data_IF_557033031722
#
_entry.id   IF_557033031722
#
_cell.length_a   1.000
_cell.length_b   1.000
_cell.length_c   1.000
_cell.angle_alpha   90.00
_cell.angle_beta   90.00
_cell.angle_gamma   90.00
#
_symmetry.space_group_name_H-M   'P 1'
#
loop_
_entity.id
_entity.type
_entity.pdbx_description
1 polymer ?
#
# COMPACT_ATOMS: atom_id res chain seq x y z
N UNK A 1 -12.83 -50.52 25.62
CA UNK A 1 -12.60 -49.60 24.82
C UNK A 1 -13.45 -48.82 24.37
N UNK A 2 -14.17 -47.74 24.60
CA UNK A 2 -14.88 -46.69 23.99
C UNK A 2 -14.41 -45.84 22.94
N UNK A 3 -14.67 -46.03 21.85
CA UNK A 3 -14.19 -45.38 20.31
C UNK A 3 -15.08 -43.91 20.15
N UNK A 4 -14.63 -42.75 20.80
CA UNK A 4 -15.35 -41.21 20.42
C UNK A 4 -15.37 -41.15 18.66
N UNK A 5 -16.34 -41.31 18.12
CA UNK A 5 -16.70 -40.36 17.24
C UNK A 5 -16.26 -39.25 16.79
N UNK A 6 -15.04 -38.84 15.60
CA UNK A 6 -14.89 -37.39 15.34
C UNK A 6 -16.00 -36.93 14.54
N UNK A 7 -16.11 -35.79 15.57
CA UNK A 7 -17.24 -34.67 15.15
C UNK A 7 -16.73 -33.96 13.38
N UNK A 8 -18.55 -34.50 13.22
CA UNK A 8 -18.71 -34.08 11.28
C UNK A 8 -18.12 -32.37 11.35
N UNK A 9 -17.08 -32.16 10.66
CA UNK A 9 -17.19 -30.95 9.69
C UNK A 9 -18.22 -30.94 9.02
N UNK A 10 -18.59 -29.63 9.05
CA UNK A 10 -20.27 -29.07 8.13
C UNK A 10 -19.76 -28.30 6.84
N UNK A 11 -19.84 -29.13 5.64
CA UNK A 11 -19.28 -28.85 4.39
C UNK A 11 -20.11 -27.68 4.41
N UNK A 12 -19.34 -26.55 3.68
CA UNK A 12 -20.11 -25.36 3.37
C UNK A 12 -20.65 -25.99 1.90
N UNK A 13 -21.73 -25.82 1.32
CA UNK A 13 -22.15 -26.72 0.22
C UNK A 13 -21.96 -25.55 -1.15
N UNK A 14 -20.95 -25.66 -2.04
CA UNK A 14 -20.95 -24.71 -3.46
C UNK A 14 -22.15 -24.31 -3.63
N UNK A 15 -22.02 -22.49 -3.23
CA UNK A 15 -22.92 -21.77 -3.64
C UNK A 15 -23.27 -20.77 -2.38
N UNK A 16 -22.91 -21.50 -0.86
CA UNK A 16 -23.29 -21.08 -0.11
C UNK A 16 -21.88 -19.71 0.75
N UNK A 17 -23.14 -18.48 0.58
CA UNK A 17 -21.99 -16.93 1.03
C UNK A 17 -20.96 -18.17 2.34
N UNK A 18 -19.29 -17.91 2.54
CA UNK A 18 -19.32 -18.08 3.67
C UNK A 18 -19.66 -17.21 4.68
N UNK A 19 -19.39 -17.76 6.26
CA UNK A 19 -19.78 -16.75 7.19
C UNK A 19 -19.00 -15.66 7.09
N UNK A 20 -19.78 -14.08 7.45
CA UNK A 20 -19.01 -13.00 7.58
C UNK A 20 -17.59 -13.17 8.41
N UNK A 21 -16.35 -12.69 7.48
CA UNK A 21 -15.90 -13.30 8.33
C UNK A 21 -14.82 -11.71 8.84
N UNK A 22 -14.61 -11.41 9.79
CA UNK A 22 -14.53 -10.24 10.56
C UNK A 22 -12.90 -9.91 10.26
N UNK A 23 -12.14 -10.47 9.86
CA UNK A 23 -10.69 -10.23 9.08
C UNK A 23 -10.95 -9.81 7.40
N UNK A 24 -11.97 -10.25 6.63
CA UNK A 24 -11.97 -9.96 5.62
C UNK A 24 -12.21 -8.74 5.54
N UNK A 25 -13.39 -8.01 6.65
CA UNK A 25 -14.24 -6.66 6.46
C UNK A 25 -13.03 -6.14 6.96
N UNK A 26 -12.19 -6.32 7.91
CA UNK A 26 -11.15 -5.44 8.15
C UNK A 26 -9.72 -5.55 7.79
N UNK A 27 -9.71 -6.16 6.58
CA UNK A 27 -8.41 -6.13 5.25
C UNK A 27 -9.02 -5.04 4.44
N UNK A 28 -10.64 -5.20 4.03
CA UNK A 28 -11.32 -3.90 3.04
C UNK A 28 -11.13 -3.04 3.65
N UNK A 29 -11.57 -2.59 4.64
CA UNK A 29 -11.63 -1.35 5.34
C UNK A 29 -10.03 -0.71 5.92
N UNK A 30 -9.32 -1.74 5.89
CA UNK A 30 -7.78 -1.07 5.74
C UNK A 30 -7.34 -0.09 4.96
N UNK A 31 -8.10 -1.13 3.50
CA UNK A 31 -7.51 -0.09 1.92
C UNK A 31 -8.60 0.94 2.32
N UNK A 32 -9.11 0.87 2.69
CA UNK A 32 -10.28 2.11 2.24
C UNK A 32 -9.76 3.19 3.76
N UNK A 33 -9.45 2.77 4.97
CA UNK A 33 -8.97 3.94 5.81
C UNK A 33 -7.80 4.17 5.09
N UNK A 34 -6.51 3.71 4.67
CA UNK A 34 -5.80 4.42 3.76
C UNK A 34 -5.72 5.60 3.17
N UNK A 35 -6.68 5.38 2.68
CA UNK A 35 -7.13 6.67 1.53
C UNK A 35 -7.54 7.84 2.05
N UNK A 36 -8.01 8.12 3.57
CA UNK A 36 -8.37 9.20 3.97
C UNK A 36 -6.99 9.09 5.46
N UNK A 37 -6.23 9.94 5.45
CA UNK A 37 -5.39 10.07 6.66
C UNK A 37 -4.99 11.97 6.31
N UNK A 38 -5.36 12.86 7.36
CA UNK A 38 -4.92 14.27 6.94
C UNK A 38 -3.79 14.48 6.69
N UNK A 39 -2.46 13.84 6.56
CA UNK A 39 -1.56 14.21 6.16
C UNK A 39 -1.11 14.93 4.48
N UNK A 40 -2.69 14.12 3.88
CA UNK A 40 -2.59 14.16 2.56
C UNK A 40 -3.14 15.54 1.80
N UNK A 41 -3.48 16.37 2.93
CA UNK A 41 -3.77 17.87 2.29
C UNK A 41 -3.23 18.53 1.54
N UNK A 42 -1.83 18.29 1.72
CA UNK A 42 -0.92 19.11 0.53
C UNK A 42 0.09 17.91 -0.29
N UNK A 43 -0.09 16.71 -0.15
CA UNK A 43 0.18 15.75 -0.77
C UNK A 43 -0.01 14.96 -1.98
N UNK A 44 0.13 14.75 -3.26
CA UNK A 44 -0.51 14.40 -4.71
C UNK A 44 0.26 13.30 -4.97
N UNK A 45 -0.50 12.02 -5.27
CA UNK A 45 -0.02 10.75 -6.42
C UNK A 45 0.46 10.79 -7.11
N UNK A 46 1.55 10.37 -7.28
CA UNK A 46 2.20 10.42 -8.58
C UNK A 46 2.37 9.27 -9.07
N UNK A 47 1.64 9.09 -10.55
CA UNK A 47 1.84 7.71 -11.06
C UNK A 47 3.07 7.43 -12.24
N UNK A 48 3.81 6.93 -12.10
CA UNK A 48 4.90 7.05 -13.75
C UNK A 48 5.24 5.79 -14.26
N UNK A 49 5.41 5.67 -15.55
CA UNK A 49 5.74 4.89 -16.28
C UNK A 49 7.12 5.02 -16.79
N UNK A 50 7.41 3.73 -16.46
CA UNK A 50 8.75 3.67 -16.29
C UNK A 50 9.30 2.30 -16.99
N UNK A 51 10.46 2.18 -17.59
CA UNK A 51 11.00 0.94 -17.94
C UNK A 51 11.26 -0.22 -16.93
N UNK A 52 11.27 -1.89 -16.66
CA UNK A 52 11.20 -2.46 -15.37
C UNK A 52 12.70 -2.52 -15.39
N UNK A 53 13.36 -2.46 -16.03
CA UNK A 53 15.20 -2.07 -15.64
C UNK A 53 15.24 -0.93 -14.88
N UNK A 54 14.65 0.62 -15.39
CA UNK A 54 14.85 1.77 -14.33
C UNK A 54 14.05 1.55 -13.08
N UNK A 55 12.81 0.62 -13.14
CA UNK A 55 11.93 0.04 -11.40
C UNK A 55 13.35 -0.63 -11.11
N UNK A 56 13.93 -1.27 -11.31
CA UNK A 56 14.71 -2.27 -10.76
C UNK A 56 15.83 -1.44 -10.17
N UNK A 57 16.57 -0.55 -10.97
CA UNK A 57 17.31 0.13 -10.67
C UNK A 57 17.11 1.30 -9.45
N UNK A 58 15.83 1.75 -9.22
CA UNK A 58 15.38 2.46 -8.05
C UNK A 58 15.01 1.68 -6.87
N UNK A 59 14.81 0.55 -7.18
CA UNK A 59 14.41 -0.32 -6.12
C UNK A 59 15.77 -0.13 -5.82
N UNK A 60 16.86 -1.01 -5.90
CA UNK A 60 17.87 -1.17 -5.55
C UNK A 60 18.32 -0.30 -5.14
N UNK A 61 18.10 1.02 -5.65
CA UNK A 61 19.16 1.90 -4.70
C UNK A 61 18.71 2.96 -3.00
N UNK A 62 17.10 2.31 -3.58
CA UNK A 62 16.42 2.76 -2.25
C UNK A 62 16.74 1.52 -1.24
N UNK A 63 17.11 0.04 -1.61
CA UNK A 63 17.16 -0.68 -0.60
C UNK A 63 18.40 -0.57 -0.16
N UNK A 64 19.75 -0.25 -0.63
CA UNK A 64 21.10 -0.09 -0.24
C UNK A 64 21.13 1.17 0.20
N UNK A 65 20.10 1.99 0.33
CA UNK A 65 20.12 3.55 0.78
C UNK A 65 19.27 3.51 2.45
N UNK A 66 18.19 2.28 2.40
CA UNK A 66 17.46 1.99 3.36
C UNK A 66 16.23 3.20 3.59
N UNK A 67 15.74 3.46 2.53
CA UNK A 67 14.68 4.22 2.49
C UNK A 67 13.63 3.77 1.26
N UNK A 68 12.58 4.29 1.32
CA UNK A 68 11.29 3.66 0.34
C UNK A 68 11.72 4.68 -1.01
N UNK A 69 11.35 3.66 -1.74
CA UNK A 69 11.41 4.32 -2.63
C UNK A 69 10.46 5.48 -3.43
N UNK A 70 9.60 6.01 -2.64
CA UNK A 70 8.85 7.36 -1.99
C UNK A 70 9.24 8.38 -1.61
N UNK A 71 10.55 8.02 -0.68
CA UNK A 71 10.91 9.28 0.12
C UNK A 71 12.67 9.54 -1.03
N UNK A 72 13.08 8.52 -1.71
CA UNK A 72 14.14 8.47 -2.63
C UNK A 72 13.29 9.61 -4.33
N UNK A 73 12.32 9.24 -4.64
CA UNK A 73 12.12 9.84 -5.44
C UNK A 73 11.41 11.25 -4.87
N UNK A 74 10.85 11.36 -3.86
CA UNK A 74 10.87 12.87 -3.32
C UNK A 74 11.99 13.85 -3.10
N UNK A 75 13.16 13.22 -2.41
CA UNK A 75 14.35 13.47 -2.26
C UNK A 75 15.08 14.29 -3.69
N UNK A 76 14.65 13.46 -4.37
CA UNK A 76 15.50 13.52 -6.29
C UNK A 76 14.50 14.43 -6.73
N UNK A 77 13.05 14.98 -6.34
CA UNK A 77 12.14 15.85 -6.86
C UNK A 77 12.67 17.39 -6.21
N UNK A 78 12.72 17.34 -4.90
CA UNK A 78 12.89 18.64 -4.30
C UNK A 78 14.33 19.17 -4.44
N UNK A 79 15.36 18.29 -5.16
CA UNK A 79 16.92 18.73 -5.45
C UNK A 79 16.56 19.55 -6.94
N UNK A 80 15.67 19.01 -7.30
CA UNK A 80 15.45 19.60 -9.00
C UNK A 80 14.40 20.55 -9.08
N UNK A 81 13.44 20.37 -7.97
CA UNK A 81 12.86 21.50 -7.54
C UNK A 81 12.55 22.51 -6.59
N UNK A 82 13.62 22.59 -6.20
CA UNK A 82 13.90 23.78 -4.59
C UNK A 82 12.50 24.63 -4.60
N UNK A 83 12.08 24.76 -3.47
CA UNK A 83 11.02 25.50 -3.29
C UNK A 83 11.13 27.07 -3.18
N UNK A 84 11.62 28.02 -4.34
CA UNK A 84 11.82 29.15 -4.31
C UNK A 84 10.80 29.92 -4.30
N UNK A 85 9.71 29.52 -3.85
CA UNK A 85 8.70 30.66 -3.31
C UNK A 85 9.14 31.81 -2.58
N UNK A 86 10.17 32.15 -2.61
CA UNK A 86 10.57 33.41 -2.43
C UNK A 86 10.14 34.77 -3.16
N UNK A 87 9.19 34.94 -3.64
CA UNK A 87 8.88 36.07 -4.34
C UNK A 87 9.14 36.19 -5.54
N UNK A 88 8.02 35.48 -6.59
CA UNK A 88 7.47 36.16 -8.03
C UNK A 88 6.07 36.69 -7.43
N UNK A 89 6.33 38.19 -7.35
CA UNK A 89 5.48 39.16 -7.16
C UNK A 89 5.08 39.41 -8.60
N UNK A 90 3.86 39.84 -9.40
CA UNK A 90 3.53 40.34 -10.66
C UNK A 90 3.71 41.89 -10.68
#
# INVERSE_FOLDING_TARGET
MTTERPTRVKRVGIGARPPANPHAEAWVRQGEANDIQKGDLYTARLTLDITPAMRARIKVSAFTQGVTVAELLRALLEREFPDDSTERTP
#
